data_IF_087878540366
#
_entry.id   IF_087878540366
#
_cell.length_a   1.000
_cell.length_b   1.000
_cell.length_c   1.000
_cell.angle_alpha   90.00
_cell.angle_beta   90.00
_cell.angle_gamma   90.00
#
_symmetry.space_group_name_H-M   'P 1'
#
loop_
_entity.id
_entity.type
_entity.pdbx_description
1 polymer ?
#
# COMPACT_ATOMS: atom_id res chain seq x y z
N UNK A 1 -2.48 -29.93 57.14
CA UNK A 1 -2.91 -28.67 56.41
C UNK A 1 -4.45 -28.58 55.94
N UNK A 2 -5.52 -28.38 56.20
CA UNK A 2 -6.21 -27.20 57.25
C UNK A 2 -7.37 -26.99 56.99
N UNK A 3 -8.06 -27.92 57.99
CA UNK A 3 -9.39 -28.02 58.45
C UNK A 3 -9.80 -26.70 58.99
N UNK A 4 -8.98 -26.36 59.65
CA UNK A 4 -8.80 -24.93 60.25
C UNK A 4 -9.06 -23.91 59.04
N UNK A 5 -8.48 -24.14 58.05
CA UNK A 5 -8.72 -22.85 57.00
C UNK A 5 -10.28 -23.07 56.07
N UNK A 6 -10.03 -24.17 55.95
CA UNK A 6 -11.76 -24.76 54.97
C UNK A 6 -12.76 -23.94 56.24
N UNK A 7 -12.60 -24.58 57.38
CA UNK A 7 -13.63 -24.01 58.21
C UNK A 7 -13.79 -22.45 58.33
N UNK A 8 -12.60 -22.07 57.97
CA UNK A 8 -12.27 -20.57 58.19
C UNK A 8 -13.31 -19.62 56.78
N UNK A 9 -12.48 -20.20 55.94
CA UNK A 9 -13.20 -20.13 54.03
C UNK A 9 -14.79 -20.39 54.11
N UNK A 10 -15.64 -21.20 55.15
CA UNK A 10 -16.41 -21.58 55.37
C UNK A 10 -17.66 -20.67 56.48
N UNK A 11 -16.98 -20.02 57.25
CA UNK A 11 -17.25 -19.25 57.45
C UNK A 11 -17.57 -17.77 57.17
N UNK A 12 -16.46 -17.67 56.60
CA UNK A 12 -16.30 -15.95 55.75
C UNK A 12 -17.19 -15.95 54.94
N UNK A 13 -17.69 -16.84 54.64
CA UNK A 13 -17.87 -17.54 52.68
C UNK A 13 -18.74 -15.87 52.31
N UNK A 14 -18.98 -15.28 52.53
CA UNK A 14 -19.91 -14.08 52.18
C UNK A 14 -19.11 -12.82 51.62
N UNK A 15 -18.05 -12.82 52.90
CA UNK A 15 -16.89 -12.06 52.65
C UNK A 15 -16.14 -12.44 51.81
N UNK A 16 -15.69 -13.96 51.42
CA UNK A 16 -14.95 -14.29 50.87
C UNK A 16 -15.14 -14.20 48.88
N UNK A 17 -16.55 -14.55 49.08
CA UNK A 17 -17.38 -14.20 47.67
C UNK A 17 -17.19 -12.82 46.88
N UNK A 18 -17.45 -11.37 48.03
CA UNK A 18 -16.92 -10.46 47.47
C UNK A 18 -15.07 -10.31 46.62
N UNK A 19 -14.55 -11.03 47.61
CA UNK A 19 -13.35 -10.43 47.37
C UNK A 19 -13.02 -11.65 45.60
N UNK A 20 -13.46 -13.01 46.00
CA UNK A 20 -13.79 -13.94 44.69
C UNK A 20 -14.20 -13.16 43.43
N UNK A 21 -14.68 -12.62 43.58
CA UNK A 21 -15.95 -11.77 42.84
C UNK A 21 -15.25 -10.62 42.17
N UNK A 22 -14.00 -10.23 43.04
CA UNK A 22 -13.61 -8.61 42.17
C UNK A 22 -12.36 -9.26 41.74
N UNK A 23 -11.79 -10.23 42.27
CA UNK A 23 -10.81 -11.17 41.35
C UNK A 23 -10.94 -11.79 40.26
N UNK A 24 -12.19 -11.76 40.16
CA UNK A 24 -12.51 -12.59 39.36
C UNK A 24 -12.99 -11.72 37.84
N UNK A 25 -13.30 -10.42 38.19
CA UNK A 25 -13.67 -9.59 37.18
C UNK A 25 -12.65 -8.76 37.14
N UNK A 26 -11.16 -8.61 38.13
CA UNK A 26 -10.09 -7.69 37.49
C UNK A 26 -9.27 -9.11 36.90
N UNK A 27 -9.53 -10.60 37.06
CA UNK A 27 -8.86 -11.35 36.45
C UNK A 27 -9.59 -11.20 34.55
N UNK A 28 -10.72 -11.55 34.71
CA UNK A 28 -11.45 -11.43 33.34
C UNK A 28 -10.78 -9.88 32.19
N UNK A 29 -11.00 -8.29 33.04
CA UNK A 29 -10.26 -7.37 32.65
C UNK A 29 -9.02 -7.52 31.87
N UNK A 30 -7.68 -8.05 32.98
CA UNK A 30 -6.66 -8.06 32.66
C UNK A 30 -6.57 -9.39 31.09
N UNK A 31 -7.29 -10.07 31.50
CA UNK A 31 -7.59 -11.21 30.17
C UNK A 31 -8.16 -10.27 29.07
N UNK A 32 -8.82 -9.59 29.00
CA UNK A 32 -9.29 -8.99 27.52
C UNK A 32 -7.82 -8.22 27.21
N UNK A 33 -7.43 -7.38 28.43
CA UNK A 33 -6.13 -6.38 27.83
C UNK A 33 -4.98 -7.09 27.04
N UNK A 34 -4.92 -8.27 27.90
CA UNK A 34 -3.79 -8.98 27.34
C UNK A 34 -4.14 -9.93 25.85
N UNK A 35 -5.01 -9.98 25.74
CA UNK A 35 -5.79 -10.87 24.54
C UNK A 35 -5.27 -9.67 23.22
N UNK A 36 -5.93 -8.42 23.67
CA UNK A 36 -6.02 -7.80 22.70
C UNK A 36 -4.77 -7.27 22.64
N UNK A 37 -3.82 -7.03 23.20
CA UNK A 37 -2.71 -6.62 23.00
C UNK A 37 -1.92 -7.87 22.54
N UNK A 38 -2.14 -9.09 22.53
CA UNK A 38 -1.26 -9.75 21.95
C UNK A 38 -2.02 -9.88 20.27
N UNK A 39 -3.37 -10.20 19.84
CA UNK A 39 -3.94 -10.23 18.67
C UNK A 39 -3.46 -8.76 18.10
N UNK A 40 -3.06 -7.60 18.54
CA UNK A 40 -2.58 -6.32 17.78
C UNK A 40 -1.47 -6.49 17.29
N UNK A 41 -0.20 -6.55 18.80
CA UNK A 41 0.89 -7.50 18.13
C UNK A 41 1.11 -8.28 17.12
N UNK A 42 0.18 -9.27 17.06
CA UNK A 42 0.59 -10.46 16.38
C UNK A 42 0.21 -10.07 14.77
N UNK A 43 -0.88 -9.05 14.45
CA UNK A 43 -1.43 -8.10 13.32
C UNK A 43 -0.07 -7.25 13.13
N UNK A 44 0.62 -7.00 13.72
CA UNK A 44 1.46 -5.98 13.29
C UNK A 44 3.04 -6.40 12.62
N UNK A 45 3.29 -8.16 12.98
CA UNK A 45 4.09 -8.66 12.63
C UNK A 45 4.15 -9.19 11.34
N UNK A 46 2.64 -9.16 11.26
CA UNK A 46 2.10 -10.20 9.98
C UNK A 46 3.06 -9.87 8.76
N UNK A 47 3.08 -10.52 7.65
CA UNK A 47 3.60 -10.22 6.32
C UNK A 47 2.68 -8.94 5.72
N UNK A 48 3.61 -7.85 5.44
CA UNK A 48 3.13 -6.89 4.70
C UNK A 48 2.52 -6.71 3.18
N UNK A 49 3.45 -7.80 2.57
CA UNK A 49 3.40 -8.32 1.22
C UNK A 49 4.23 -6.81 0.38
N UNK A 50 4.99 -5.85 0.85
CA UNK A 50 5.48 -4.43 0.57
C UNK A 50 6.65 -4.25 1.17
N UNK A 51 8.09 -3.56 0.69
CA UNK A 51 9.03 -2.95 1.33
C UNK A 51 9.10 -1.67 0.91
N UNK A 52 9.04 -0.66 2.21
CA UNK A 52 9.65 0.90 2.65
C UNK A 52 10.60 1.48 2.40
N UNK A 53 11.49 0.26 3.05
CA UNK A 53 12.75 0.49 3.15
C UNK A 53 13.67 1.60 2.05
N UNK A 54 14.26 2.35 1.90
CA UNK A 54 14.83 3.37 0.85
C UNK A 54 14.01 3.68 -0.16
N UNK A 55 12.71 4.12 0.40
CA UNK A 55 11.01 4.07 -0.28
C UNK A 55 11.26 5.83 -0.11
N UNK A 56 10.52 7.10 -1.12
CA UNK A 56 10.71 8.21 -0.78
C UNK A 56 9.59 8.58 -1.44
N UNK A 57 8.31 9.65 -1.24
CA UNK A 57 7.48 10.16 -1.65
C UNK A 57 7.80 11.38 -1.97
N UNK A 58 7.67 11.59 -3.29
CA UNK A 58 7.92 12.96 -3.70
C UNK A 58 6.67 13.68 -4.12
N UNK A 59 6.48 14.97 -3.74
CA UNK A 59 5.29 15.51 -3.92
C UNK A 59 5.63 16.71 -4.96
N UNK A 60 4.94 16.93 -6.05
CA UNK A 60 5.38 17.58 -7.34
C UNK A 60 4.61 18.79 -7.16
N UNK A 61 4.88 20.08 -7.47
CA UNK A 61 4.47 21.67 -7.76
C UNK A 61 4.33 21.50 -9.02
N UNK A 62 3.37 22.86 -9.45
CA UNK A 62 2.83 23.16 -10.84
C UNK A 62 3.49 25.05 -10.31
N UNK A 63 4.64 25.22 -11.44
CA UNK A 63 4.56 27.05 -11.34
C UNK A 63 3.16 27.25 -11.60
N UNK A 64 2.97 28.90 -10.40
CA UNK A 64 1.95 30.02 -10.94
C UNK A 64 2.51 30.68 -12.19
N UNK A 65 1.18 31.73 -12.54
CA UNK A 65 1.47 32.64 -13.28
C UNK A 65 2.23 33.85 -12.63
N UNK A 66 2.34 33.82 -10.95
CA UNK A 66 3.52 34.70 -10.62
C UNK A 66 4.87 34.16 -10.29
N UNK A 67 5.49 33.29 -11.06
CA UNK A 67 6.86 32.74 -10.61
C UNK A 67 7.08 33.51 -12.49
N UNK A 68 8.62 34.69 -12.21
CA UNK A 68 9.35 34.66 -13.56
C UNK A 68 9.04 33.62 -14.37
N UNK A 69 9.55 32.34 -13.97
CA UNK A 69 9.67 31.04 -14.88
C UNK A 69 8.49 30.32 -15.58
N UNK A 70 7.99 31.30 -15.06
CA UNK A 70 6.39 29.96 -15.60
C UNK A 70 6.03 30.38 -17.01
N UNK A 71 5.71 29.33 -17.66
CA UNK A 71 5.39 28.98 -19.03
C UNK A 71 3.95 28.77 -19.37
N UNK A 72 3.44 29.74 -19.93
CA UNK A 72 2.05 30.28 -19.92
C UNK A 72 1.66 29.05 -21.32
N UNK A 73 -0.10 29.35 -21.07
CA UNK A 73 -0.74 28.31 -22.46
C UNK A 73 -0.28 27.13 -22.61
N UNK A 74 0.24 26.51 -21.93
CA UNK A 74 0.55 24.93 -22.02
C UNK A 74 -0.63 23.92 -21.92
N UNK A 75 -0.89 23.29 -23.12
CA UNK A 75 -1.89 22.39 -23.37
C UNK A 75 -1.47 21.14 -21.97
N UNK A 76 -2.63 20.43 -21.81
CA UNK A 76 -3.23 19.47 -21.06
C UNK A 76 -1.81 18.52 -21.62
N UNK A 77 -1.78 18.11 -22.63
CA UNK A 77 -0.09 17.48 -23.23
C UNK A 77 1.15 17.88 -22.93
N UNK A 78 1.52 18.67 -22.97
CA UNK A 78 2.37 19.44 -22.51
C UNK A 78 2.99 19.64 -21.17
N UNK A 79 1.45 19.86 -19.73
CA UNK A 79 1.51 19.32 -18.71
C UNK A 79 1.76 18.12 -18.37
N UNK A 80 0.88 17.15 -19.10
CA UNK A 80 1.76 15.42 -18.65
C UNK A 80 3.22 15.13 -19.24
N UNK A 81 3.60 15.36 -20.13
CA UNK A 81 5.15 15.30 -20.65
C UNK A 81 5.87 15.60 -19.31
N UNK A 82 5.56 17.22 -18.46
CA UNK A 82 6.07 18.05 -17.88
C UNK A 82 6.86 16.91 -16.38
N UNK A 83 5.54 16.09 -16.55
CA UNK A 83 5.19 15.28 -14.98
C UNK A 83 5.85 14.12 -15.51
N UNK A 84 5.62 13.59 -16.60
CA UNK A 84 6.81 11.73 -17.13
C UNK A 84 8.46 12.70 -17.28
N UNK A 85 8.52 13.49 -17.58
CA UNK A 85 9.82 14.13 -17.98
C UNK A 85 10.85 14.40 -16.66
N UNK A 86 9.59 14.90 -15.59
CA UNK A 86 10.24 15.10 -14.09
C UNK A 86 10.85 13.47 -13.71
N UNK A 87 9.64 12.70 -13.95
CA UNK A 87 10.15 11.03 -13.37
C UNK A 87 11.26 10.26 -14.37
N UNK A 88 11.14 10.81 -15.54
CA UNK A 88 12.14 10.08 -16.49
C UNK A 88 14.00 11.02 -15.97
N UNK A 89 13.99 12.42 -15.33
CA UNK A 89 15.38 12.38 -15.20
C UNK A 89 15.41 11.94 -13.50
N UNK A 90 14.33 11.27 -12.98
CA UNK A 90 15.02 10.55 -11.40
C UNK A 90 15.03 9.41 -11.81
N UNK A 91 14.64 8.58 -12.98
CA UNK A 91 15.43 7.10 -13.60
C UNK A 91 17.13 7.39 -13.47
N UNK A 92 17.23 8.51 -14.43
CA UNK A 92 18.60 8.75 -14.40
C UNK A 92 19.59 9.06 -13.43
N UNK A 93 19.17 9.26 -12.34
CA UNK A 93 19.81 9.28 -11.33
C UNK A 93 20.63 8.32 -10.56
N UNK A 94 22.09 8.45 -10.62
CA UNK A 94 22.72 7.01 -10.08
C UNK A 94 22.14 6.33 -8.54
N UNK A 95 21.43 7.28 -7.62
CA UNK A 95 21.23 6.59 -6.46
C UNK A 95 19.94 6.19 -6.81
N UNK A 96 19.25 6.36 -7.39
CA UNK A 96 17.84 5.92 -7.73
C UNK A 96 17.74 4.19 -8.39
N UNK A 97 17.25 3.42 -7.70
CA UNK A 97 16.47 1.86 -8.38
C UNK A 97 15.71 1.85 -9.22
N UNK A 98 14.32 2.68 -8.83
CA UNK A 98 13.03 2.33 -9.23
C UNK A 98 12.40 3.57 -8.99
N UNK A 99 11.39 4.00 -10.29
CA UNK A 99 10.87 5.36 -10.17
C UNK A 99 9.39 4.85 -10.65
N UNK A 100 8.25 5.21 -9.79
CA UNK A 100 6.73 4.76 -9.88
C UNK A 100 5.97 5.60 -9.47
N UNK A 101 5.04 5.71 -10.71
CA UNK A 101 3.34 6.42 -10.29
C UNK A 101 2.53 5.86 -9.65
N UNK A 102 1.49 6.69 -8.66
CA UNK A 102 0.47 6.03 -8.31
C UNK A 102 -0.58 6.82 -8.06
N UNK A 103 -1.79 6.32 -7.85
CA UNK A 103 -3.07 7.15 -7.58
C UNK A 103 -4.00 6.64 -6.57
N UNK A 104 -3.80 6.87 -5.34
CA UNK A 104 -4.40 6.55 -4.12
C UNK A 104 -3.97 5.33 -3.78
N UNK A 105 -2.15 4.84 -4.11
CA UNK A 105 -1.73 3.79 -4.05
C UNK A 105 -0.83 3.27 -3.53
N UNK A 106 0.28 4.20 -2.64
CA UNK A 106 1.27 4.18 -2.13
C UNK A 106 0.80 3.56 -0.31
N UNK A 107 1.87 3.18 0.12
CA UNK A 107 1.31 1.84 1.58
C UNK A 107 0.98 3.05 2.66
N UNK A 108 0.42 3.18 3.35
CA UNK A 108 0.10 4.03 4.41
C UNK A 108 -0.69 5.24 3.96
N UNK A 109 -1.38 5.33 2.96
CA UNK A 109 -2.60 6.42 2.25
C UNK A 109 -3.45 6.78 2.90
N UNK A 110 -3.65 7.87 3.52
CA UNK A 110 -5.51 8.10 4.24
C UNK A 110 -6.14 8.19 3.06
N UNK A 111 -6.08 7.82 1.79
CA UNK A 111 -6.89 7.88 1.18
C UNK A 111 -6.90 6.82 0.06
N UNK A 112 -8.34 6.07 -0.01
CA UNK A 112 -8.02 4.67 -1.15
C UNK A 112 -9.27 4.77 -1.99
N UNK A 113 -9.60 3.98 -3.01
CA UNK A 113 -11.11 4.02 -4.14
C UNK A 113 -10.65 2.13 -3.78
N UNK A 114 -11.93 2.02 -3.62
CA UNK A 114 -12.56 0.58 -3.63
C UNK A 114 -12.61 0.40 -5.31
N UNK A 115 -12.87 -1.41 -5.39
CA UNK A 115 -13.07 -1.56 -6.57
C UNK A 115 -13.43 -2.98 -6.75
N UNK A 116 -14.60 -3.54 -7.90
CA UNK A 116 -14.85 -4.82 -7.97
C UNK A 116 -14.11 -5.81 -8.75
N UNK A 117 -13.99 -6.72 -8.55
CA UNK A 117 -12.81 -7.52 -9.56
C UNK A 117 -14.18 -9.26 -9.93
N UNK A 118 -14.55 -9.31 -10.71
CA UNK A 118 -15.64 -10.51 -11.24
C UNK A 118 -14.73 -11.38 -12.52
N UNK A 119 -14.76 -12.74 -11.52
CA UNK A 119 -14.64 -13.72 -12.56
C UNK A 119 -15.94 -15.03 -12.48
N UNK A 120 -16.95 -14.62 -13.90
CA UNK A 120 -17.80 -16.01 -13.47
C UNK A 120 -18.79 -15.40 -12.41
N UNK A 121 -19.29 -16.33 -11.04
CA UNK A 121 -20.30 -16.36 -10.32
C UNK A 121 -19.21 -15.51 -8.93
N UNK A 122 -17.76 -15.28 -9.18
CA UNK A 122 -16.89 -14.81 -8.47
C UNK A 122 -16.96 -13.47 -7.94
N UNK A 123 -17.05 -12.73 -7.03
CA UNK A 123 -17.06 -11.45 -7.14
C UNK A 123 -16.30 -11.00 -5.52
N UNK A 124 -15.54 -10.10 -6.23
CA UNK A 124 -14.41 -9.47 -4.65
C UNK A 124 -14.99 -9.05 -3.67
N UNK A 125 -14.46 -8.75 -2.53
CA UNK A 125 -15.17 -7.19 -1.49
C UNK A 125 -14.99 -6.22 -2.44
N UNK A 126 -16.49 -5.50 -1.58
CA UNK A 126 -16.57 -3.95 -2.73
C UNK A 126 -15.57 -3.51 -2.04
N UNK A 127 -14.84 -3.65 -0.99
CA UNK A 127 -13.69 -2.53 -0.59
C UNK A 127 -12.15 -2.90 -1.24
N UNK A 128 -11.72 -3.88 -2.17
CA UNK A 128 -10.74 -4.24 -2.55
C UNK A 128 -10.54 -3.08 -3.15
N UNK A 129 -8.90 -2.99 -2.69
CA UNK A 129 -8.51 -1.29 -2.98
C UNK A 129 -8.02 -1.14 -4.06
N UNK A 130 -8.31 -0.50 -5.37
CA UNK A 130 -8.07 -0.35 -6.01
C UNK A 130 -6.38 0.25 -6.37
N UNK A 131 -5.94 -0.22 -6.94
CA UNK A 131 -4.17 0.58 -7.17
C UNK A 131 -3.98 0.62 -8.25
N UNK A 132 -4.22 1.86 -8.91
CA UNK A 132 -3.37 2.48 -10.36
C UNK A 132 -2.67 2.89 -10.82
N UNK A 133 -0.84 2.48 -11.48
CA UNK A 133 0.38 2.91 -10.69
C UNK A 133 0.88 2.54 -12.19
N UNK A 134 1.73 3.26 -12.05
CA UNK A 134 3.05 2.79 -13.53
C UNK A 134 3.38 1.62 -13.11
N UNK A 135 4.19 1.12 -14.09
CA UNK A 135 4.60 -0.31 -14.33
C UNK A 135 5.59 -0.60 -13.43
N UNK A 136 6.71 0.10 -12.86
CA UNK A 136 7.52 0.23 -11.96
C UNK A 136 6.88 0.63 -10.48
N UNK A 137 6.24 0.90 -10.39
CA UNK A 137 5.57 1.35 -8.90
C UNK A 137 5.75 -0.23 -7.91
N UNK A 138 5.47 -1.35 -8.69
CA UNK A 138 5.76 -2.37 -8.17
C UNK A 138 7.41 -2.99 -8.06
N UNK A 139 7.95 -2.70 -8.60
CA UNK A 139 9.61 -2.24 -7.88
C UNK A 139 9.57 -1.59 -6.92
N UNK A 140 9.11 -0.28 -7.07
CA UNK A 140 9.26 0.59 -6.09
C UNK A 140 8.85 0.06 -4.59
N UNK A 141 8.34 -0.87 -4.19
CA UNK A 141 7.54 -1.13 -3.32
C UNK A 141 7.57 -3.11 -2.82
N UNK A 142 8.78 -3.53 -4.09
CA UNK A 142 9.28 -4.61 -4.15
C UNK A 142 7.93 -5.56 -3.91
N UNK A 143 6.89 -5.47 -4.67
CA UNK A 143 6.11 -6.86 -4.54
C UNK A 143 5.87 -7.62 -5.09
N UNK A 144 5.73 -9.16 -4.78
CA UNK A 144 5.99 -10.69 -5.04
C UNK A 144 4.60 -11.44 -5.78
N UNK A 145 4.82 -12.33 -6.49
CA UNK A 145 3.95 -12.79 -6.54
C UNK A 145 3.88 -14.27 -6.39
N UNK A 146 2.63 -14.87 -6.26
CA UNK A 146 2.06 -16.13 -5.37
C UNK A 146 3.04 -17.70 -6.06
N UNK A 147 3.56 -17.49 -7.19
CA UNK A 147 4.11 -18.13 -7.88
C UNK A 147 5.50 -18.06 -8.46
N UNK A 148 6.17 -16.71 -7.42
CA UNK A 148 7.40 -16.74 -7.08
C UNK A 148 8.13 -15.37 -8.03
N UNK A 149 7.10 -14.99 -9.28
CA UNK A 149 7.33 -13.86 -9.69
C UNK A 149 8.18 -12.36 -8.90
N UNK A 150 8.72 -12.14 -9.79
CA UNK A 150 9.79 -10.69 -9.59
C UNK A 150 8.99 -9.13 -9.86
N UNK A 151 9.09 -8.60 -8.73
CA UNK A 151 8.82 -6.82 -9.31
C UNK A 151 9.30 -6.73 -10.85
N UNK A 152 10.36 -6.97 -11.51
CA UNK A 152 10.43 -6.89 -12.67
C UNK A 152 9.71 -7.71 -13.30
N UNK A 153 9.06 -8.94 -13.51
CA UNK A 153 8.40 -9.64 -14.01
C UNK A 153 6.68 -9.47 -14.09
N UNK A 154 6.56 -9.02 -12.39
CA UNK A 154 5.50 -7.65 -12.38
C UNK A 154 5.16 -7.01 -12.95
N UNK A 155 6.16 -5.98 -13.21
CA UNK A 155 6.41 -4.41 -13.84
C UNK A 155 5.81 -4.74 -15.59
N UNK A 156 6.97 -5.84 -15.77
CA UNK A 156 6.65 -5.79 -17.45
C UNK A 156 5.04 -7.00 -17.47
N UNK A 157 4.42 -7.47 -16.80
CA UNK A 157 3.21 -7.71 -16.85
C UNK A 157 2.28 -6.68 -16.53
N UNK A 158 2.25 -5.97 -15.99
CA UNK A 158 1.72 -4.32 -15.49
C UNK A 158 1.54 -3.75 -17.10
N UNK A 159 2.70 -4.29 -17.44
CA UNK A 159 2.63 -2.89 -18.55
C UNK A 159 1.86 -3.26 -19.70
N UNK A 160 0.85 -4.09 -20.10
CA UNK A 160 0.39 -4.66 -20.93
C UNK A 160 -1.47 -3.77 -20.30
N UNK A 161 -2.03 -3.02 -21.34
CA UNK A 161 -3.19 -2.11 -20.95
C UNK A 161 -3.93 -3.41 -20.27
N UNK A 162 -4.58 -4.50 -20.56
CA UNK A 162 -5.35 -5.43 -21.00
C UNK A 162 -4.89 -6.43 -19.26
N UNK A 163 -3.62 -6.21 -18.93
CA UNK A 163 -3.74 -6.58 -17.61
C UNK A 163 -4.03 -6.11 -16.66
N UNK A 164 -3.83 -7.06 -15.66
CA UNK A 164 -4.14 -6.45 -14.07
C UNK A 164 -3.39 -7.76 -13.59
N UNK A 165 -3.18 -7.27 -11.99
CA UNK A 165 -2.96 -8.05 -10.77
C UNK A 165 -3.62 -8.02 -9.65
N UNK A 166 -3.60 -9.36 -9.32
CA UNK A 166 -4.68 -8.71 -7.68
C UNK A 166 -4.12 -9.81 -6.77
N UNK A 167 -4.25 -9.62 -5.49
CA UNK A 167 -4.25 -10.24 -4.11
C UNK A 167 -4.57 -11.73 -4.14
N UNK A 168 -3.87 -12.34 -3.76
CA UNK A 168 -4.57 -14.41 -3.89
C UNK A 168 -5.59 -14.50 -2.94
N UNK A 169 -5.42 -13.47 -1.79
CA UNK A 169 -6.82 -13.90 -0.79
C UNK A 169 -8.37 -13.38 -1.34
N UNK A 170 -8.18 -12.57 -2.72
CA UNK A 170 -9.24 -11.88 -3.04
C UNK A 170 -10.87 -12.97 -3.38
N UNK A 171 -10.65 -14.29 -3.24
CA UNK A 171 -11.89 -14.46 -3.20
C UNK A 171 -12.14 -15.72 -1.93
N UNK A 172 -11.08 -15.95 -1.23
CA UNK A 172 -10.53 -16.74 -0.55
C UNK A 172 -12.23 -17.04 0.97
N UNK A 173 -11.70 -15.49 1.69
CA UNK A 173 -13.19 -15.40 2.70
C UNK A 173 -14.36 -15.95 2.35
N UNK A 174 -14.98 -15.60 0.96
CA UNK A 174 -16.48 -15.70 0.53
C UNK A 174 -16.75 -16.77 -0.08
N UNK A 175 -15.77 -17.17 -0.63
CA UNK A 175 -15.83 -18.95 -1.57
C UNK A 175 -14.63 -20.09 -1.44
N UNK A 176 -14.10 -19.42 -0.71
CA UNK A 176 -12.93 -20.75 -0.20
C UNK A 176 -11.97 -20.78 -0.91
N UNK A 177 -11.95 -20.01 -2.21
CA UNK A 177 -10.74 -19.56 -3.18
C UNK A 177 -9.70 -18.96 -3.57
N UNK A 178 -8.26 -19.68 -3.84
CA UNK A 178 -7.28 -18.61 -3.77
C UNK A 178 -7.22 -18.28 -5.41
N UNK A 179 -6.80 -16.83 -5.63
CA UNK A 179 -6.64 -16.41 -7.33
C UNK A 179 -5.27 -17.02 -8.00
N UNK A 180 -4.54 -17.71 -7.24
CA UNK A 180 -3.27 -18.61 -7.84
C UNK A 180 -3.84 -19.11 -8.94
N UNK A 181 -4.69 -20.08 -9.30
CA UNK A 181 -5.22 -21.01 -10.36
C UNK A 181 -6.01 -20.40 -11.32
N UNK A 182 -6.09 -18.91 -10.91
CA UNK A 182 -7.21 -18.09 -11.99
C UNK A 182 -6.34 -16.85 -12.79
N UNK A 183 -4.93 -17.52 -12.88
CA UNK A 183 -3.97 -16.57 -13.52
C UNK A 183 -3.68 -16.60 -14.85
N UNK A 184 -4.29 -15.55 -15.91
CA UNK A 184 -4.54 -15.86 -17.40
C UNK A 184 -5.50 -15.91 -17.88
N UNK A 185 -6.88 -15.93 -17.06
CA UNK A 185 -8.23 -15.57 -17.48
C UNK A 185 -8.50 -14.64 -17.43
N UNK A 186 -9.68 -14.40 -18.22
CA UNK A 186 -10.49 -12.80 -18.48
C UNK A 186 -11.36 -12.85 -17.06
N UNK A 187 -11.35 -11.11 -16.73
CA UNK A 187 -12.36 -10.52 -15.58
C UNK A 187 -12.93 -9.69 -16.00
N UNK A 188 -13.47 -9.28 -15.55
CA UNK A 188 -14.77 -8.08 -15.22
C UNK A 188 -14.31 -7.35 -14.34
N UNK A 189 -13.71 -5.78 -14.48
CA UNK A 189 -13.17 -4.78 -13.63
C UNK A 189 -14.12 -3.64 -13.77
N UNK A 190 -14.23 -3.06 -12.46
CA UNK A 190 -14.72 -1.99 -11.62
C UNK A 190 -16.22 -2.08 -11.72
N UNK A 191 -17.04 -3.14 -12.24
CA UNK A 191 -18.15 -3.29 -12.81
C UNK A 191 -19.12 -3.05 -13.31
N UNK A 192 -17.79 -2.52 -14.65
CA UNK A 192 -18.34 -3.11 -16.29
C UNK A 192 -17.79 -4.31 -16.81
N UNK A 193 -18.74 -5.13 -17.40
CA UNK A 193 -19.19 -6.19 -18.07
C UNK A 193 -18.81 -6.12 -19.75
N UNK A 194 -18.68 -4.62 -20.07
CA UNK A 194 -18.86 -4.41 -21.91
C UNK A 194 -16.84 -5.13 -22.18
N UNK A 195 -15.86 -4.92 -21.12
CA UNK A 195 -14.48 -5.07 -21.77
C UNK A 195 -13.92 -6.39 -20.34
N UNK A 196 -13.28 -6.94 -20.92
CA UNK A 196 -12.67 -8.03 -19.61
C UNK A 196 -10.99 -7.60 -19.79
N UNK A 197 -10.62 -8.01 -18.63
CA UNK A 197 -9.07 -7.80 -18.69
C UNK A 197 -8.42 -9.37 -18.17
N UNK A 198 -6.92 -9.32 -18.20
CA UNK A 198 -6.46 -10.33 -18.24
C UNK A 198 -5.18 -10.93 -17.09
N UNK A 199 -5.85 -12.05 -15.49
CA UNK A 199 -5.10 -11.79 -14.42
C UNK A 199 -3.72 -12.19 -15.02
N UNK A 200 -3.07 -10.81 -14.80
CA UNK A 200 -1.60 -11.06 -15.55
C UNK A 200 -0.65 -12.19 -14.31
N UNK A 201 -0.88 -11.96 -12.90
CA UNK A 201 -0.46 -12.50 -11.96
C UNK A 201 -1.31 -12.43 -10.27
N UNK A 202 -1.04 -13.79 -9.65
CA UNK A 202 -1.59 -13.69 -8.51
C UNK A 202 -0.24 -12.71 -7.18
N UNK A 203 -0.83 -11.80 -6.63
CA UNK A 203 0.05 -10.80 -6.15
C UNK A 203 0.15 -11.63 -4.35
N UNK A 204 1.22 -12.13 -3.28
CA UNK A 204 1.10 -11.91 -2.27
C UNK A 204 0.30 -10.68 -1.50
N UNK A 205 -0.08 -11.14 -0.18
CA UNK A 205 -1.26 -10.14 0.24
C UNK A 205 -0.87 -8.94 0.28
N UNK A 206 -0.88 -7.74 -0.38
CA UNK A 206 -0.65 -6.24 -0.02
C UNK A 206 -1.14 -5.50 1.08
N UNK A 207 -0.83 -5.42 2.20
CA UNK A 207 -1.89 -4.82 3.12
C UNK A 207 -1.69 -3.18 2.86
N UNK A 208 -2.31 -2.68 3.53
CA UNK A 208 -2.46 -1.86 3.68
C UNK A 208 -2.05 -0.56 4.47
N UNK A 209 -1.88 -1.34 5.83
CA UNK A 209 -1.36 -0.69 6.71
C UNK A 209 -1.05 -1.72 8.27
N UNK A 210 -0.03 -1.50 9.28
CA UNK A 210 0.75 -2.75 10.08
C UNK A 210 -0.63 -2.83 10.92
N UNK A 211 -1.80 -2.44 10.96
CA UNK A 211 -2.94 -2.62 11.95
C UNK A 211 -4.21 -3.01 11.17
N UNK A 212 -4.00 -3.67 10.15
CA UNK A 212 -4.84 -3.82 9.01
C UNK A 212 -4.60 -5.83 8.98
N UNK A 213 -5.33 -6.54 9.45
CA UNK A 213 -4.97 -8.28 9.01
C UNK A 213 -5.29 -8.72 7.57
N UNK A 214 -4.05 -9.54 7.71
CA UNK A 214 -3.23 -10.05 5.77
C UNK A 214 -4.87 -10.12 5.34
N UNK A 215 -5.61 -11.34 6.24
CA UNK A 215 -6.45 -12.09 5.47
C UNK A 215 -7.74 -11.26 5.18
N UNK A 216 -8.21 -9.65 5.48
CA UNK A 216 -9.16 -8.76 5.20
C UNK A 216 -8.50 -7.55 4.10
N UNK A 217 -6.91 -7.67 4.05
CA UNK A 217 -6.43 -6.80 2.93
C UNK A 217 -6.97 -7.33 2.07
N UNK A 218 -7.46 -6.70 0.67
CA UNK A 218 -8.05 -7.12 -0.65
C UNK A 218 -7.25 -6.41 -1.52
N UNK A 219 -6.50 -5.94 -2.68
CA UNK A 219 -5.95 -5.15 -3.57
C UNK A 219 -5.74 -5.92 -5.06
N UNK A 220 -6.27 -4.79 -5.81
CA UNK A 220 -6.27 -5.14 -7.62
C UNK A 220 -5.52 -4.04 -7.97
N UNK A 221 -4.48 -4.26 -8.72
CA UNK A 221 -3.59 -3.76 -9.23
C UNK A 221 -3.46 -3.43 -10.59
N UNK A 222 -3.60 -2.09 -11.46
CA UNK A 222 -3.57 -1.75 -13.09
C UNK A 222 -3.04 -0.64 -13.08
N UNK A 223 -2.88 -0.86 -14.71
CA UNK A 223 -2.40 0.18 -15.25
C UNK A 223 -2.79 1.61 -15.03
N UNK A 224 -1.51 2.79 -14.79
CA UNK A 224 -2.38 4.15 -14.95
C UNK A 224 -3.07 4.83 -16.48
N UNK A 225 -3.97 4.71 -16.68
CA UNK A 225 -4.35 5.99 -18.00
C UNK A 225 -3.54 7.05 -18.15
N UNK A 226 -3.18 6.49 -19.11
CA UNK A 226 -2.35 7.76 -20.04
C UNK A 226 -3.01 9.29 -19.93
N UNK A 227 -3.67 9.60 -19.92
CA UNK A 227 -4.65 10.64 -19.56
C UNK A 227 -4.93 11.58 -18.11
N UNK A 228 -4.58 10.57 -17.40
CA UNK A 228 -4.33 10.98 -15.69
C UNK A 228 -3.35 11.36 -14.96
N UNK A 229 -1.87 11.19 -15.80
CA UNK A 229 -0.52 12.38 -15.54
C UNK A 229 -0.73 13.68 -14.84
N UNK A 230 -0.90 13.41 -13.69
CA UNK A 230 -0.65 15.34 -13.49
C UNK A 230 0.10 15.38 -12.25
N UNK A 231 0.51 16.71 -11.40
CA UNK A 231 1.21 16.63 -10.36
C UNK A 231 0.63 16.18 -9.13
N UNK A 232 -0.85 16.17 -9.26
CA UNK A 232 -1.47 15.36 -7.94
C UNK A 232 -1.34 14.01 -8.42
N UNK A 233 -0.54 13.24 -9.09
CA UNK A 233 -0.22 11.70 -8.44
C UNK A 233 1.29 11.77 -7.18
N UNK A 234 0.77 10.68 -6.65
CA UNK A 234 2.29 10.10 -5.87
C UNK A 234 3.24 9.69 -6.88
N UNK A 235 4.44 10.23 -6.54
CA UNK A 235 5.81 9.64 -7.75
C UNK A 235 6.57 9.27 -6.34
N UNK A 236 6.90 7.71 -6.37
CA UNK A 236 7.43 7.40 -5.39
C UNK A 236 8.91 7.00 -5.94
N UNK A 237 10.04 7.02 -4.90
CA UNK A 237 10.88 6.43 -5.25
C UNK A 237 11.58 5.57 -4.57
N UNK A 238 12.42 4.47 -5.06
CA UNK A 238 13.50 3.91 -3.90
C UNK A 238 14.75 4.24 -4.64
N UNK A 239 15.35 4.04 -3.44
CA UNK A 239 17.15 4.62 -3.73
C UNK A 239 17.71 3.70 -3.21
N UNK A 240 18.82 3.01 -3.64
CA UNK A 240 19.61 1.96 -3.51
C UNK A 240 20.17 2.09 -2.02
N UNK A 241 20.48 1.26 -1.74
CA UNK A 241 20.24 0.86 -0.37
C UNK A 241 21.76 1.58 0.66
N UNK A 242 22.90 1.29 -0.40
CA UNK A 242 24.16 2.09 -0.25
C UNK A 242 24.45 3.44 -0.22
N UNK A 243 22.74 4.32 -0.97
CA UNK A 243 22.82 5.73 -1.46
C UNK A 243 21.65 6.82 -0.38
N UNK A 244 21.53 5.55 0.36
CA UNK A 244 19.88 5.92 1.03
C UNK A 244 20.62 7.20 2.06
N UNK A 245 21.62 7.32 2.56
CA UNK A 245 21.91 8.28 3.44
C UNK A 245 21.85 9.59 2.67
N UNK A 246 21.11 10.76 3.58
CA UNK A 246 21.26 11.97 2.94
C UNK A 246 20.68 12.76 1.84
N UNK A 247 19.26 11.54 0.95
CA UNK A 247 18.94 11.45 -0.11
C UNK A 247 17.99 13.06 -0.16
N UNK A 248 17.21 13.62 0.85
CA UNK A 248 16.66 14.21 0.61
C UNK A 248 17.70 15.31 0.74
N UNK A 249 18.55 15.01 1.30
CA UNK A 249 19.20 16.80 1.54
C UNK A 249 19.89 17.02 -0.39
N UNK A 250 20.42 15.84 -0.65
CA UNK A 250 21.04 15.88 -1.89
C UNK A 250 20.18 16.03 -2.85
N UNK A 251 18.97 15.49 -3.02
CA UNK A 251 18.12 15.65 -4.08
C UNK A 251 17.42 17.21 -3.67
N UNK A 252 17.20 17.76 -2.45
CA UNK A 252 16.76 19.16 -2.48
C UNK A 252 17.74 19.85 -3.16
N UNK A 253 18.88 19.49 -2.70
CA UNK A 253 20.00 20.80 -3.62
C UNK A 253 20.20 21.03 -4.98
N UNK A 254 19.84 19.34 -5.63
CA UNK A 254 19.90 19.38 -6.91
C UNK A 254 18.63 20.13 -7.31
N UNK A 255 17.17 20.19 -7.27
CA UNK A 255 15.97 20.07 -6.88
C UNK A 255 15.73 21.45 -8.10
N UNK A 256 16.12 22.08 -7.81
CA UNK A 256 15.90 23.66 -8.48
C UNK A 256 16.85 23.77 -10.23
N UNK A 257 18.06 23.14 -9.94
CA UNK A 257 18.96 23.23 -11.08
C UNK A 257 18.41 21.65 -12.33
N UNK A 258 18.09 20.73 -11.69
CA UNK A 258 17.98 19.75 -12.23
C UNK A 258 16.51 18.46 -12.20
N UNK A 259 15.60 19.03 -11.98
CA UNK A 259 14.34 18.53 -11.37
C UNK A 259 13.20 19.45 -11.88
N UNK A 260 13.22 20.43 -12.32
CA UNK A 260 12.27 21.43 -13.49
C UNK A 260 12.17 21.22 -14.29
N UNK A 261 10.94 20.51 -14.72
CA UNK A 261 10.86 20.45 -15.80
C UNK A 261 9.39 21.19 -16.50
N UNK A 262 9.65 21.98 -17.60
CA UNK A 262 8.24 23.38 -17.74
C UNK A 262 7.82 24.08 -16.67
N UNK A 263 6.73 23.68 -16.32
CA UNK A 263 6.14 23.86 -15.21
C UNK A 263 5.99 23.43 -14.32
N UNK A 264 6.53 22.17 -13.75
CA UNK A 264 6.67 20.83 -12.72
C UNK A 264 8.01 20.99 -12.07
N UNK A 265 7.65 21.04 -10.93
CA UNK A 265 9.38 20.64 -9.69
C UNK A 265 9.08 19.96 -8.64
N UNK A 266 9.71 19.94 -7.75
CA UNK A 266 9.95 18.95 -6.75
C UNK A 266 9.35 19.96 -5.71
N UNK A 267 8.26 20.15 -5.08
CA UNK A 267 7.30 20.46 -4.15
C UNK A 267 8.29 20.01 -2.06
N UNK A 268 8.06 18.68 -1.72
CA UNK A 268 8.42 17.96 -1.17
C UNK A 268 8.80 16.48 -1.21
N UNK A 269 9.64 16.12 -0.09
CA UNK A 269 10.28 14.97 -0.22
C UNK A 269 10.19 14.51 1.13
N UNK A 270 9.46 13.27 1.50
CA UNK A 270 9.23 12.41 2.70
C UNK A 270 9.47 11.20 2.47
N UNK A 271 10.45 10.68 2.99
CA UNK A 271 10.45 9.31 3.80
C UNK A 271 9.61 8.12 3.97
N UNK A 272 9.32 7.01 2.96
CA UNK A 272 7.62 5.66 3.77
C UNK A 272 8.11 5.84 5.55
N UNK A 273 9.41 6.09 5.83
CA UNK A 273 9.53 5.57 6.96
C UNK A 273 8.74 6.66 8.33
N UNK A 274 9.01 8.14 7.89
CA UNK A 274 7.92 8.87 8.37
C UNK A 274 6.51 9.22 8.26
N UNK A 275 6.27 8.88 6.85
CA UNK A 275 4.72 8.29 6.56
C UNK A 275 4.37 7.56 7.16
N UNK A 276 4.73 6.40 7.58
CA UNK A 276 4.10 5.23 8.73
C UNK A 276 4.17 5.80 9.77
N UNK A 277 4.98 5.92 10.53
CA UNK A 277 4.86 7.19 12.02
C UNK A 277 3.55 7.54 12.54
#
# INVERSE_FOLDING_TARGET
MNKKLLTQIKNEWRSNLWLVTELLLVSVVMWYIVDYMYVKAAVYYEPRGFDISHCYLIQMGRLTDKSPDFIPNQTKEQQREDVKGLAERLKYRPDIEAVGFGQNSYPYNGSNSGTEVRYDTLQSPGWTIRRLVSPDFVRVFQYHGTRGETPEQLAELLSHPKNFLASDNLYKKRYGRDLTPLVGKQFYLFGDTTETYTLGASLEVVRYSDYEQAWNSYSMVKLLPENWYDVGLELCVRVKEDQDKDFITRLKADSEKLYRVGNVFIAEVRSFDDIRR
#
